data_IF_967515453480
#
_entry.id   IF_967515453480
#
_cell.length_a   1.000
_cell.length_b   1.000
_cell.length_c   1.000
_cell.angle_alpha   90.00
_cell.angle_beta   90.00
_cell.angle_gamma   90.00
#
_symmetry.space_group_name_H-M   'P 1'
#
loop_
_entity.id
_entity.type
_entity.pdbx_description
1 polymer ?
#
# COMPACT_ATOMS: atom_id res chain seq x y z
N UNK A 1 19.63 17.40 11.45
CA UNK A 1 19.22 16.40 11.36
C UNK A 1 18.03 16.48 9.80
N UNK A 2 18.66 16.25 8.83
CA UNK A 2 18.00 16.24 7.75
C UNK A 2 17.47 14.39 7.33
N UNK A 3 15.97 14.42 7.66
CA UNK A 3 15.42 13.70 6.96
C UNK A 3 13.84 13.98 6.31
N UNK A 4 14.36 14.33 4.32
CA UNK A 4 14.04 14.67 3.56
C UNK A 4 12.70 13.78 3.68
N UNK A 5 11.38 15.20 4.06
CA UNK A 5 10.03 15.12 2.94
C UNK A 5 10.08 14.55 1.84
N UNK A 6 11.01 14.38 1.39
CA UNK A 6 10.78 14.46 -0.59
C UNK A 6 10.26 13.44 -1.25
N UNK A 7 8.87 13.87 -1.41
CA UNK A 7 8.30 13.38 -2.38
C UNK A 7 7.52 12.20 -2.24
N UNK A 8 6.02 11.83 -1.23
CA UNK A 8 5.15 11.29 -1.33
C UNK A 8 4.12 11.64 -2.84
N UNK A 9 3.86 11.06 -3.77
CA UNK A 9 3.05 11.49 -5.09
C UNK A 9 1.34 11.38 -4.60
N UNK A 10 0.66 12.13 -4.75
CA UNK A 10 -0.66 12.54 -4.79
C UNK A 10 -1.16 11.46 -4.85
N UNK A 11 -1.40 10.61 -6.00
CA UNK A 11 -2.21 9.47 -6.69
C UNK A 11 -2.42 8.83 -5.77
N UNK A 12 -2.05 8.59 -4.53
CA UNK A 12 -2.94 7.68 -3.81
C UNK A 12 -3.82 8.27 -2.79
N UNK A 13 -4.30 9.53 -3.20
CA UNK A 13 -4.73 10.69 -2.28
C UNK A 13 -6.28 10.82 -3.38
N UNK A 14 -7.12 10.00 -3.42
CA UNK A 14 -8.44 10.49 -3.66
C UNK A 14 -9.03 9.91 -1.79
N UNK A 15 -9.82 11.44 -1.83
CA UNK A 15 -10.25 12.27 -0.47
C UNK A 15 -11.39 11.05 -0.03
N UNK A 16 -11.60 10.56 0.76
CA UNK A 16 -11.91 9.20 1.51
C UNK A 16 -11.85 8.14 1.87
N UNK A 17 -10.37 7.56 1.63
CA UNK A 17 -9.57 6.16 1.58
C UNK A 17 -9.06 6.91 2.72
N UNK A 18 -8.60 5.74 3.85
CA UNK A 18 -7.78 5.92 5.20
C UNK A 18 -5.93 6.14 4.42
N UNK A 19 -5.27 6.91 5.01
CA UNK A 19 -3.84 6.84 5.16
C UNK A 19 -3.20 5.90 4.78
N UNK A 20 -2.65 5.26 4.10
CA UNK A 20 -1.81 4.11 4.04
C UNK A 20 -0.42 4.47 3.82
N UNK A 21 0.65 4.61 5.20
CA UNK A 21 1.87 4.82 5.09
C UNK A 21 3.02 3.45 4.43
N UNK A 22 3.46 4.10 4.06
CA UNK A 22 4.68 3.80 3.50
C UNK A 22 4.98 2.29 3.84
N UNK A 23 5.01 1.94 5.41
CA UNK A 23 5.17 0.79 5.96
C UNK A 23 4.29 0.01 6.22
N UNK A 24 3.19 0.39 5.59
CA UNK A 24 1.84 -0.44 5.51
C UNK A 24 1.86 -1.15 4.23
N UNK A 25 2.77 -0.16 3.35
CA UNK A 25 2.17 -0.36 1.68
C UNK A 25 3.24 -1.75 2.10
N UNK A 26 4.88 -1.57 2.53
CA UNK A 26 5.48 -2.83 2.55
C UNK A 26 5.01 -3.90 3.00
N UNK A 27 4.24 -3.70 4.61
CA UNK A 27 3.95 -5.11 4.90
C UNK A 27 2.62 -5.80 4.16
N UNK A 28 2.05 -5.11 3.11
CA UNK A 28 0.85 -5.37 2.28
C UNK A 28 1.42 -5.73 0.99
N UNK A 29 2.57 -5.64 0.46
CA UNK A 29 3.29 -6.10 -0.34
C UNK A 29 3.85 -7.68 -0.20
N UNK A 30 4.99 -7.87 1.12
CA UNK A 30 5.02 -8.86 1.82
C UNK A 30 4.00 -9.92 2.56
N UNK A 31 2.59 -9.45 2.76
CA UNK A 31 1.68 -10.48 3.12
C UNK A 31 1.37 -11.75 1.63
N UNK A 32 1.76 -10.57 0.48
CA UNK A 32 1.52 -11.65 -0.56
C UNK A 32 2.18 -13.03 -0.41
N UNK A 33 1.27 -14.06 -0.51
CA UNK A 33 1.96 -15.52 -0.51
C UNK A 33 2.09 -15.89 0.61
N UNK A 34 2.55 -15.41 1.87
CA UNK A 34 2.70 -15.61 3.01
C UNK A 34 1.61 -15.68 4.04
N UNK A 35 0.62 -14.95 3.86
CA UNK A 35 -0.82 -15.25 4.46
C UNK A 35 -1.72 -15.90 3.97
N UNK A 36 -2.10 -16.90 4.67
CA UNK A 36 -3.56 -17.22 4.12
C UNK A 36 -4.80 -16.52 3.91
N UNK A 37 -5.34 -15.98 2.74
CA UNK A 37 -6.20 -14.88 2.76
C UNK A 37 -5.53 -13.28 3.09
N UNK A 38 -4.29 -13.45 2.46
CA UNK A 38 -3.57 -12.17 2.84
C UNK A 38 -4.51 -10.41 2.42
N UNK A 39 -5.29 -10.85 1.12
CA UNK A 39 -5.56 -9.71 0.86
C UNK A 39 -7.27 -9.39 2.07
N UNK A 40 -8.03 -9.94 2.71
CA UNK A 40 -9.04 -9.98 3.24
C UNK A 40 -8.36 -9.39 4.66
N UNK A 41 -7.94 -9.87 5.07
CA UNK A 41 -6.64 -9.74 6.24
C UNK A 41 -6.11 -7.66 6.09
N UNK A 42 -5.45 -7.64 5.29
CA UNK A 42 -5.05 -6.41 5.08
C UNK A 42 -5.59 -5.71 4.61
N UNK A 43 -7.13 -5.64 3.84
CA UNK A 43 -7.81 -5.14 3.80
C UNK A 43 -8.45 -4.76 5.64
N UNK A 44 -8.73 -5.39 6.43
CA UNK A 44 -9.46 -5.22 7.32
C UNK A 44 -8.54 -4.34 8.35
N UNK A 45 -6.89 -5.30 8.28
CA UNK A 45 -5.82 -4.68 9.41
C UNK A 45 -5.71 -2.81 8.78
N UNK A 46 -5.69 -2.24 7.90
CA UNK A 46 -5.79 -1.45 7.45
C UNK A 46 -6.85 -0.47 7.09
N UNK A 47 -7.96 -1.18 7.43
CA UNK A 47 -9.30 -0.45 7.05
C UNK A 47 -9.70 -0.26 6.09
N UNK A 48 -9.20 -0.72 4.71
CA UNK A 48 -9.06 -0.72 3.13
C UNK A 48 -10.26 -1.27 2.16
N UNK A 49 -9.70 -0.83 1.14
CA UNK A 49 -10.42 -1.79 0.29
C UNK A 49 -9.46 -3.02 -0.31
N UNK A 50 -10.09 -4.66 0.03
CA UNK A 50 -9.52 -5.46 -0.97
C UNK A 50 -9.07 -4.90 -2.34
N UNK A 51 -9.53 -4.38 -3.15
CA UNK A 51 -9.57 -3.69 -4.45
C UNK A 51 -8.22 -2.76 -4.20
N UNK A 52 -8.26 -2.48 -3.46
CA UNK A 52 -7.03 -1.01 -3.05
C UNK A 52 -5.47 -1.77 -3.17
N UNK A 53 -5.72 -3.25 -2.07
CA UNK A 53 -4.82 -4.52 -1.77
C UNK A 53 -4.34 -4.89 -3.26
N UNK A 54 -4.67 -5.12 -3.95
CA UNK A 54 -5.19 -6.01 -5.41
C UNK A 54 -4.08 -4.79 -5.93
N UNK A 55 -4.78 -3.48 -6.43
CA UNK A 55 -4.15 -2.83 -7.19
C UNK A 55 -2.48 -2.04 -6.65
N UNK A 56 -2.33 -2.41 -5.38
CA UNK A 56 -0.63 -2.34 -4.73
C UNK A 56 -0.68 -3.56 -5.14
N UNK A 57 -0.31 -4.76 -5.19
CA UNK A 57 0.32 -5.85 -5.71
C UNK A 57 0.31 -5.76 -7.15
N UNK A 58 0.06 -5.45 -7.96
CA UNK A 58 -0.69 -5.63 -9.24
C UNK A 58 1.09 -4.34 -10.08
N UNK A 59 0.85 -3.22 -8.94
CA UNK A 59 1.80 -2.10 -9.54
C UNK A 59 3.21 -2.37 -9.13
N UNK A 60 3.87 -3.53 -8.05
CA UNK A 60 4.62 -3.92 -7.37
C UNK A 60 4.99 -4.89 -8.64
N UNK A 61 3.98 -5.42 -8.75
CA UNK A 61 4.48 -6.84 -9.94
C UNK A 61 5.09 -6.50 -11.06
N UNK A 62 5.02 -4.52 -11.35
CA UNK A 62 4.52 -4.60 -12.77
C UNK A 62 6.07 -3.30 -12.24
N UNK A 63 6.89 -3.62 -10.93
CA UNK A 63 8.03 -2.77 -11.20
C UNK A 63 7.58 -0.94 -11.13
N UNK A 64 6.32 -0.68 -10.84
CA UNK A 64 5.52 1.09 -11.25
C UNK A 64 6.07 1.10 -9.40
N UNK A 65 7.06 2.27 -8.96
CA UNK A 65 7.05 2.72 -7.85
C UNK A 65 5.96 2.80 -7.63
N UNK A 66 5.71 2.83 -5.97
CA UNK A 66 4.23 2.50 -5.55
C UNK A 66 4.61 4.19 -4.14
N UNK A 67 5.87 4.43 -4.36
CA UNK A 67 6.31 6.37 -3.76
C UNK A 67 7.05 6.68 -5.25
N UNK A 68 7.09 7.98 -5.22
CA UNK A 68 7.73 9.15 -6.13
C UNK A 68 7.67 10.24 -5.23
#
# INVERSE_FOLDING_TARGET
MRYGMEHMTVEYYHAGTPYLLPEAIEKIIQSRGTIKNACREMAYKYSTLTCRIYKIWKRHAKGIPLCK
#
